data_IF_870225673585
#
_entry.id   IF_870225673585
#
_cell.length_a   1.000
_cell.length_b   1.000
_cell.length_c   1.000
_cell.angle_alpha   90.00
_cell.angle_beta   90.00
_cell.angle_gamma   90.00
#
_symmetry.space_group_name_H-M   'P 1'
#
loop_
_entity.id
_entity.type
_entity.pdbx_description
1 polymer ?
#
# COMPACT_ATOMS: atom_id res chain seq x y z
N UNK A 1 4.23 11.65 -0.04
CA UNK A 1 3.57 12.43 1.05
C UNK A 1 4.55 12.67 2.10
N UNK A 2 4.01 14.13 2.95
CA UNK A 2 4.97 14.25 4.47
C UNK A 2 3.83 14.75 4.88
N UNK A 3 3.99 14.35 6.64
CA UNK A 3 3.06 15.35 7.56
C UNK A 3 3.29 16.60 7.62
N UNK A 4 4.06 17.31 7.31
CA UNK A 4 4.31 18.95 7.07
C UNK A 4 4.53 19.16 5.87
N UNK A 5 4.35 20.30 5.23
CA UNK A 5 5.24 21.29 4.24
C UNK A 5 6.48 20.97 4.30
N UNK A 6 7.31 20.27 4.49
CA UNK A 6 8.81 20.35 4.98
C UNK A 6 9.50 18.88 3.66
N UNK A 7 10.40 19.36 3.24
CA UNK A 7 11.29 18.00 2.39
C UNK A 7 11.96 17.13 3.99
N UNK A 8 12.29 18.13 4.99
CA UNK A 8 12.58 16.81 6.61
C UNK A 8 11.61 16.38 7.59
N UNK A 9 10.09 16.31 6.52
CA UNK A 9 9.19 15.94 7.81
C UNK A 9 8.71 14.61 7.15
N UNK A 10 8.08 13.83 8.57
CA UNK A 10 8.70 12.61 8.31
C UNK A 10 7.44 11.81 6.95
N UNK A 11 8.09 10.85 6.48
CA UNK A 11 6.65 10.49 4.99
C UNK A 11 6.36 9.46 6.11
N UNK A 12 5.06 9.78 5.76
CA UNK A 12 3.18 9.36 6.20
C UNK A 12 2.93 8.78 4.68
N UNK A 13 2.93 8.92 3.66
CA UNK A 13 2.56 8.06 2.76
C UNK A 13 3.00 8.03 0.97
N UNK A 14 3.49 7.04 0.51
CA UNK A 14 3.29 7.51 -1.14
C UNK A 14 1.99 7.37 -1.81
N UNK A 15 1.85 8.35 -2.52
CA UNK A 15 1.02 8.42 -3.83
C UNK A 15 1.77 7.55 -5.13
N UNK A 16 1.31 6.59 -5.65
CA UNK A 16 1.79 5.65 -6.64
C UNK A 16 1.55 6.37 -7.86
N UNK A 17 1.63 6.23 -9.42
CA UNK A 17 1.64 6.90 -10.72
C UNK A 17 -0.11 6.69 -11.20
N UNK A 18 -0.50 7.81 -11.31
CA UNK A 18 -1.83 7.57 -11.60
C UNK A 18 -2.89 7.97 -10.44
N UNK A 19 -2.83 7.18 -9.67
CA UNK A 19 -3.72 7.65 -8.23
C UNK A 19 -3.95 8.99 -8.53
N UNK A 20 -4.86 9.49 -8.04
CA UNK A 20 -6.11 10.84 -8.27
C UNK A 20 -5.94 11.39 -6.44
N UNK A 21 -6.13 12.31 -7.12
CA UNK A 21 -6.46 13.10 -5.20
C UNK A 21 -6.97 14.36 -5.63
N UNK A 22 -7.53 15.09 -4.33
CA UNK A 22 -8.06 16.10 -4.42
C UNK A 22 -7.10 17.23 -3.78
N UNK A 23 -6.82 18.36 -4.39
CA UNK A 23 -6.14 19.53 -3.82
C UNK A 23 -6.82 20.39 -3.01
N UNK A 24 -6.41 20.46 -1.35
CA UNK A 24 -6.98 20.79 -0.60
C UNK A 24 -6.45 22.17 -0.34
N UNK A 25 -5.06 22.85 -0.49
CA UNK A 25 -4.27 24.02 -0.34
C UNK A 25 -3.24 23.86 -0.76
N UNK A 26 -2.77 24.84 -0.95
CA UNK A 26 -1.56 24.74 -1.79
C UNK A 26 -0.44 26.51 -0.97
N UNK A 27 0.58 26.10 -0.33
CA UNK A 27 0.95 26.85 0.07
C UNK A 27 2.10 27.91 -0.32
N UNK A 28 2.42 28.95 0.02
CA UNK A 28 3.34 29.94 -0.61
C UNK A 28 4.94 29.20 -1.08
N UNK A 29 5.21 27.79 -0.23
CA UNK A 29 6.73 27.71 -1.07
C UNK A 29 5.90 26.31 -2.29
N UNK A 30 4.67 26.17 -2.56
CA UNK A 30 4.10 25.01 -3.77
C UNK A 30 4.08 23.69 -3.06
N UNK A 31 3.92 23.89 -1.60
CA UNK A 31 3.47 22.64 -1.12
C UNK A 31 1.98 22.52 -1.39
N UNK A 32 1.39 21.36 -1.89
CA UNK A 32 0.32 21.16 -1.49
C UNK A 32 -0.50 20.03 -0.77
N UNK A 33 -1.21 20.69 0.06
CA UNK A 33 -2.25 19.62 0.98
C UNK A 33 -3.25 18.99 0.35
N UNK A 34 -2.94 17.41 0.23
CA UNK A 34 -3.90 16.42 -1.07
C UNK A 34 -4.66 15.35 0.02
N UNK A 35 -5.67 14.81 -0.76
CA UNK A 35 -6.45 14.10 -0.27
C UNK A 35 -6.87 13.20 -1.01
N UNK A 36 -6.33 12.10 -1.00
CA UNK A 36 -6.40 10.77 -2.23
C UNK A 36 -7.37 10.43 -1.97
N UNK A 37 -7.54 10.25 -3.49
CA UNK A 37 -9.30 9.38 -3.58
C UNK A 37 -9.36 8.26 -3.17
N UNK A 38 -8.25 7.36 -3.25
CA UNK A 38 -8.49 5.59 -3.29
C UNK A 38 -8.56 5.59 -1.28
N UNK A 39 -8.23 6.06 -0.42
CA UNK A 39 -8.21 5.79 0.91
C UNK A 39 -8.62 7.12 1.37
N UNK A 40 -9.24 8.04 1.21
CA UNK A 40 -9.10 9.55 1.63
C UNK A 40 -7.88 9.97 2.57
N UNK A 41 -6.41 9.37 2.87
CA UNK A 41 -5.66 9.89 2.94
C UNK A 41 -5.00 11.05 3.18
N UNK A 42 -4.75 12.30 4.18
CA UNK A 42 -4.74 13.18 3.90
C UNK A 42 -2.81 13.40 4.25
N UNK A 43 -2.11 14.42 3.25
CA UNK A 43 -0.68 14.94 3.57
C UNK A 43 -0.38 15.91 2.08
N UNK A 44 1.08 16.32 2.47
CA UNK A 44 1.77 17.55 2.01
C UNK A 44 2.21 16.69 0.49
N UNK A 45 2.30 16.81 -0.44
CA UNK A 45 3.29 17.13 -1.61
C UNK A 45 4.06 18.57 -2.20
N UNK A 46 4.68 18.15 -3.12
CA UNK A 46 4.90 19.25 -3.69
C UNK A 46 4.07 19.77 -4.96
N UNK A 47 3.58 20.42 -5.37
CA UNK A 47 2.74 21.16 -6.21
C UNK A 47 3.09 20.48 -7.82
N UNK A 48 4.45 20.62 -8.12
CA UNK A 48 4.92 20.08 -9.29
C UNK A 48 5.07 18.55 -9.59
N UNK A 49 4.93 17.94 -8.66
CA UNK A 49 4.34 16.50 -8.76
C UNK A 49 3.03 15.82 -8.83
N UNK A 50 1.90 16.95 -9.28
CA UNK A 50 0.75 16.85 -9.66
C UNK A 50 0.42 17.65 -10.77
N UNK A 51 -0.43 16.25 -11.79
CA UNK A 51 -0.40 16.80 -13.02
C UNK A 51 -2.10 16.94 -12.96
N UNK A 52 -2.60 18.90 -13.16
CA UNK A 52 -4.06 18.98 -12.76
C UNK A 52 -4.68 18.08 -14.04
N UNK A 53 -5.92 18.21 -13.66
CA UNK A 53 -6.67 16.94 -14.94
C UNK A 53 -8.47 17.92 -14.84
N UNK A 54 -9.31 17.43 -15.62
CA UNK A 54 -10.40 18.29 -15.33
C UNK A 54 -11.34 17.49 -14.71
N UNK A 55 -12.63 18.20 -13.98
CA UNK A 55 -13.14 17.12 -13.21
C UNK A 55 -14.05 16.37 -13.74
N UNK A 56 -14.12 15.94 -15.11
CA UNK A 56 -14.86 15.29 -15.81
C UNK A 56 -13.94 13.91 -15.73
N UNK A 57 -12.54 14.16 -16.13
CA UNK A 57 -11.65 13.25 -16.10
C UNK A 57 -11.09 12.53 -14.57
N UNK A 58 -11.23 13.78 -13.27
CA UNK A 58 -11.16 12.92 -12.15
C UNK A 58 -12.50 11.98 -11.55
N UNK A 59 -13.37 12.42 -12.19
CA UNK A 59 -14.81 11.24 -11.85
C UNK A 59 -14.87 9.70 -12.45
N UNK A 60 -13.62 9.56 -13.76
CA UNK A 60 -13.87 8.46 -14.07
C UNK A 60 -12.46 7.56 -13.40
N UNK A 61 -13.16 6.50 -13.16
CA UNK A 61 -12.46 4.86 -12.25
C UNK A 61 -11.18 4.83 -13.26
N UNK A 62 -10.17 4.55 -12.95
CA UNK A 62 -8.98 3.61 -13.57
C UNK A 62 -9.53 2.38 -14.00
N UNK A 63 -9.04 1.66 -15.11
CA UNK A 63 -9.89 0.50 -15.70
C UNK A 63 -8.96 -0.95 -15.25
N UNK A 64 -7.75 -0.32 -14.42
CA UNK A 64 -6.48 -1.13 -14.83
C UNK A 64 -5.72 -1.11 -13.76
N UNK A 65 -4.31 -1.69 -13.28
CA UNK A 65 -3.81 -0.93 -12.68
C UNK A 65 -2.09 -1.76 -13.24
N UNK A 66 -1.53 -1.45 -13.17
CA UNK A 66 0.16 -1.88 -12.91
C UNK A 66 0.05 -3.60 -12.41
N UNK A 67 0.61 -4.24 -13.12
CA UNK A 67 0.79 -5.50 -12.38
C UNK A 67 1.79 -6.68 -12.67
N UNK A 68 2.99 -6.10 -13.22
CA UNK A 68 4.35 -6.52 -12.75
C UNK A 68 5.25 -6.05 -12.36
N UNK A 69 6.31 -6.79 -11.78
CA UNK A 69 7.16 -5.80 -11.06
C UNK A 69 8.17 -5.37 -11.84
N UNK A 70 8.43 -5.17 -13.54
CA UNK A 70 8.96 -4.66 -14.87
C UNK A 70 8.11 -4.00 -15.49
N UNK A 71 6.97 -3.29 -14.47
CA UNK A 71 5.85 -2.37 -15.21
C UNK A 71 7.28 -0.85 -15.89
N UNK A 72 6.92 -0.76 -16.77
CA UNK A 72 7.60 0.90 -17.27
C UNK A 72 6.45 1.61 -17.91
N UNK A 73 7.18 2.77 -18.09
CA UNK A 73 6.60 3.85 -19.46
C UNK A 73 8.22 3.79 -19.93
N UNK A 74 7.86 4.01 -20.97
CA UNK A 74 8.98 4.59 -21.93
C UNK A 74 8.78 5.74 -22.82
N UNK A 75 9.12 6.27 -22.34
CA UNK A 75 9.47 7.84 -23.35
C UNK A 75 10.40 8.13 -24.30
N UNK A 76 10.54 9.35 -25.35
CA UNK A 76 11.37 9.17 -26.03
C UNK A 76 12.67 9.10 -25.91
N UNK A 77 13.29 9.87 -24.92
CA UNK A 77 14.38 10.33 -23.68
C UNK A 77 14.89 8.93 -22.85
N UNK A 78 13.75 8.06 -22.74
CA UNK A 78 14.25 6.87 -21.16
C UNK A 78 12.93 6.22 -21.26
N UNK A 79 13.33 5.53 -20.03
CA UNK A 79 12.17 4.77 -19.24
C UNK A 79 12.30 5.29 -17.72
N UNK A 80 10.82 4.84 -17.21
CA UNK A 80 10.78 5.44 -15.90
C UNK A 80 9.55 4.03 -15.48
N UNK A 81 10.74 3.41 -14.50
CA UNK A 81 9.90 2.39 -13.72
C UNK A 81 8.27 2.66 -13.16
N UNK A 82 7.63 1.71 -13.17
CA UNK A 82 6.05 1.77 -12.82
C UNK A 82 5.54 1.21 -11.40
N UNK A 83 5.43 1.27 -10.29
CA UNK A 83 5.46 0.71 -8.86
C UNK A 83 4.17 -0.33 -9.11
N UNK A 84 4.21 -1.79 -8.57
CA UNK A 84 3.15 -2.54 -8.77
C UNK A 84 1.48 -1.82 -8.06
N UNK A 85 0.80 -2.34 -8.80
CA UNK A 85 -0.41 -1.22 -7.85
C UNK A 85 -0.59 0.40 -8.88
N UNK A 86 -0.02 0.54 -9.59
CA UNK A 86 -0.17 1.66 -10.28
C UNK A 86 -1.07 2.01 -10.94
N UNK A 87 -2.12 3.14 -10.90
CA UNK A 87 -3.16 3.52 -11.59
C UNK A 87 -2.91 3.61 -13.36
N UNK A 88 -3.67 2.94 -13.98
CA UNK A 88 -2.94 2.91 -15.35
C UNK A 88 -3.93 4.24 -15.99
N UNK A 89 -4.33 4.97 -15.53
CA UNK A 89 -5.50 6.49 -15.42
C UNK A 89 -5.36 6.74 -16.79
N UNK A 90 -5.97 7.30 -17.58
CA UNK A 90 -5.34 7.92 -18.93
C UNK A 90 -4.73 7.67 -20.14
N UNK A 91 -4.28 5.82 -19.66
CA UNK A 91 -3.33 5.11 -20.81
C UNK A 91 -4.52 4.85 -21.32
N UNK A 92 -4.79 5.88 -22.71
CA UNK A 92 -5.33 4.99 -23.71
C UNK A 92 -4.08 4.57 -24.67
N UNK A 93 -4.32 3.27 -25.31
CA UNK A 93 -3.41 2.51 -26.70
C UNK A 93 -2.33 2.46 -26.05
N UNK A 94 -1.94 2.63 -24.84
CA UNK A 94 -0.81 2.57 -24.35
C UNK A 94 0.01 3.83 -24.38
N UNK A 95 -0.42 4.88 -24.40
CA UNK A 95 0.00 6.28 -23.92
C UNK A 95 -0.36 6.63 -22.84
N UNK A 96 0.42 7.50 -22.35
CA UNK A 96 0.30 8.40 -21.47
C UNK A 96 -0.85 9.52 -21.50
N UNK A 97 -1.37 9.82 -20.47
CA UNK A 97 -2.46 11.04 -20.53
C UNK A 97 -2.23 12.39 -20.89
N UNK A 98 -2.96 13.89 -20.46
CA UNK A 98 -2.89 14.88 -20.63
C UNK A 98 -1.67 15.52 -20.24
N UNK A 99 -0.94 16.73 -20.36
CA UNK A 99 0.20 17.32 -20.00
C UNK A 99 1.14 16.42 -19.39
N UNK A 100 1.16 15.38 -19.83
CA UNK A 100 2.79 14.42 -19.03
C UNK A 100 3.35 13.91 -20.82
N UNK A 101 4.72 14.29 -21.17
CA UNK A 101 5.51 13.36 -22.22
C UNK A 101 4.51 12.11 -22.57
N UNK A 102 4.96 12.01 -24.25
CA UNK A 102 4.07 10.87 -24.60
C UNK A 102 5.09 9.71 -24.15
N UNK A 103 4.08 8.85 -23.34
CA UNK A 103 4.92 7.51 -23.08
C UNK A 103 4.08 6.48 -23.20
N UNK A 104 4.90 5.46 -23.76
CA UNK A 104 4.18 3.98 -23.53
C UNK A 104 4.05 3.26 -22.40
N UNK A 105 3.39 2.40 -22.06
CA UNK A 105 3.49 1.51 -20.79
C UNK A 105 3.67 0.20 -21.92
N UNK A 106 5.05 -0.63 -20.44
CA UNK A 106 5.18 -2.12 -21.11
C UNK A 106 4.88 -2.30 -19.24
N UNK A 107 4.53 -3.77 -19.61
CA UNK A 107 3.42 -4.80 -18.20
C UNK A 107 2.46 -5.23 -18.68
N UNK A 108 2.21 -6.15 -17.90
CA UNK A 108 1.09 -6.86 -17.67
C UNK A 108 0.11 -5.76 -17.24
N UNK A 109 -1.01 -6.05 -17.28
CA UNK A 109 -2.48 -5.43 -16.51
C UNK A 109 -3.19 -5.79 -15.83
N UNK A 110 -3.62 -5.49 -14.74
CA UNK A 110 -4.63 -6.56 -14.05
C UNK A 110 -5.98 -5.43 -14.28
N UNK A 111 -6.88 -5.45 -15.13
CA UNK A 111 -8.03 -5.22 -14.66
C UNK A 111 -9.05 -5.01 -13.79
N UNK A 112 -9.79 -3.98 -12.92
CA UNK A 112 -10.19 -3.73 -11.52
C UNK A 112 -11.35 -4.98 -11.83
N UNK A 113 -12.41 -5.40 -12.86
CA UNK A 113 -13.47 -6.48 -13.22
C UNK A 113 -13.09 -7.85 -13.35
N UNK A 114 -11.62 -7.90 -13.28
CA UNK A 114 -10.83 -9.30 -12.98
C UNK A 114 -10.17 -9.16 -11.84
N UNK A 115 -10.33 -8.34 -10.75
CA UNK A 115 -9.88 -8.31 -9.54
C UNK A 115 -10.94 -8.93 -9.03
N UNK A 116 -9.98 -10.34 -7.61
CA UNK A 116 -10.96 -11.31 -7.03
C UNK A 116 -10.17 -11.07 -5.36
N UNK A 117 -10.93 -11.04 -4.82
CA UNK A 117 -10.76 -10.85 -3.16
C UNK A 117 -11.23 -12.17 -2.75
N UNK A 118 -10.13 -12.99 -2.34
CA UNK A 118 -10.68 -14.31 -1.76
C UNK A 118 -8.62 -14.34 -1.06
N UNK A 119 -8.79 -15.62 -0.22
CA UNK A 119 -8.08 -15.94 0.44
C UNK A 119 -6.41 -16.13 0.15
N UNK A 120 -6.57 -17.02 -1.24
CA UNK A 120 -5.44 -17.44 -1.97
C UNK A 120 -4.69 -15.73 -2.58
N UNK A 121 -5.85 -15.59 -3.31
CA UNK A 121 -5.19 -14.51 -4.10
C UNK A 121 -4.67 -13.42 -3.67
N UNK A 122 -5.15 -12.97 -2.17
CA UNK A 122 -4.58 -12.17 -0.97
C UNK A 122 -3.44 -12.25 -1.10
N UNK A 123 -3.29 -13.83 -0.46
CA UNK A 123 -1.95 -14.31 0.09
C UNK A 123 -0.77 -13.84 -1.39
N UNK A 124 -1.15 -14.36 -2.53
CA UNK A 124 -0.35 -14.29 -3.55
C UNK A 124 -0.12 -12.86 -3.60
N UNK A 125 -1.15 -11.94 -3.81
CA UNK A 125 -0.65 -10.48 -3.92
C UNK A 125 0.35 -10.02 -2.81
N UNK A 126 0.31 -10.55 -1.59
CA UNK A 126 1.44 -10.05 -0.49
C UNK A 126 2.44 -10.42 -0.99
N UNK A 127 2.34 -11.61 -1.21
CA UNK A 127 4.11 -12.73 -1.26
C UNK A 127 4.65 -11.38 -2.80
N UNK A 128 4.07 -10.92 -3.51
CA UNK A 128 5.02 -9.83 -4.89
C UNK A 128 5.65 -9.18 -3.65
N UNK A 129 5.80 -8.75 -2.61
CA UNK A 129 6.37 -7.52 -1.42
C UNK A 129 7.53 -8.34 -0.90
N UNK A 130 7.48 -9.66 -0.87
CA UNK A 130 8.60 -10.44 0.16
C UNK A 130 9.67 -10.01 -0.76
N UNK A 131 10.57 -9.96 0.43
CA UNK A 131 11.68 -9.08 1.03
C UNK A 131 12.03 -7.55 -0.01
N UNK A 132 10.64 -6.81 0.01
CA UNK A 132 10.67 -5.87 -0.37
C UNK A 132 11.36 -4.90 1.10
N UNK A 133 12.66 -3.82 1.09
CA UNK A 133 12.97 -3.39 2.10
C UNK A 133 11.98 -2.47 2.82
N UNK A 134 11.94 -2.56 3.98
CA UNK A 134 11.14 -1.74 4.99
C UNK A 134 11.50 -0.45 4.80
N UNK A 135 10.38 0.71 4.51
CA UNK A 135 10.60 1.83 4.38
C UNK A 135 9.45 2.35 5.12
N UNK A 136 9.70 3.13 6.37
CA UNK A 136 8.73 4.20 6.49
C UNK A 136 7.41 4.88 6.01
N UNK A 137 6.23 4.71 5.91
CA UNK A 137 5.23 5.80 4.52
C UNK A 137 5.48 4.79 3.15
N UNK A 138 6.00 4.17 3.06
CA UNK A 138 6.39 2.80 1.76
C UNK A 138 5.37 2.61 1.30
N UNK A 139 4.91 2.11 -0.08
CA UNK A 139 4.13 1.70 -0.48
C UNK A 139 4.14 1.00 -2.31
N UNK A 140 5.44 0.21 -2.13
CA UNK A 140 6.49 -0.31 -3.42
C UNK A 140 7.78 -1.40 -2.77
N UNK A 141 7.81 -1.97 -3.92
CA UNK A 141 8.61 -3.01 -3.65
C UNK A 141 9.66 -2.64 -3.54
N UNK A 142 9.95 -1.52 -4.05
CA UNK A 142 11.80 -0.90 -3.34
C UNK A 142 11.49 -0.55 -2.34
N UNK A 143 10.28 -0.32 -1.43
CA UNK A 143 10.34 0.24 0.02
C UNK A 143 8.64 0.39 0.61
N UNK A 144 8.43 -0.85 1.63
CA UNK A 144 6.89 -1.16 2.17
C UNK A 144 7.20 -0.95 3.65
N UNK A 145 6.13 -0.11 4.00
CA UNK A 145 5.82 -0.81 5.90
C UNK A 145 4.86 -1.93 5.92
N UNK A 146 4.45 -1.62 7.24
CA UNK A 146 3.59 -2.87 7.77
C UNK A 146 2.30 -2.63 7.40
N UNK A 147 1.18 -1.69 6.94
CA UNK A 147 0.63 -1.14 7.21
C UNK A 147 0.52 -0.74 5.12
N UNK A 148 0.96 -0.18 4.78
CA UNK A 148 1.43 -0.22 3.37
C UNK A 148 1.43 -1.72 2.40
N UNK A 149 2.24 -2.66 2.92
CA UNK A 149 1.98 -4.04 2.36
C UNK A 149 0.67 -4.57 3.02
N UNK A 150 -0.24 -4.73 3.83
CA UNK A 150 -1.60 -4.80 3.88
C UNK A 150 -2.45 -3.83 2.88
N UNK A 151 -2.29 -2.93 2.46
CA UNK A 151 -3.33 -1.86 2.22
C UNK A 151 -2.67 -2.05 0.24
N UNK A 152 -1.60 -2.16 0.20
CA UNK A 152 -1.28 -2.76 -1.56
C UNK A 152 -1.75 -4.38 -1.58
N UNK A 153 -1.95 -5.12 -1.19
CA UNK A 153 -2.05 -6.49 -0.95
C UNK A 153 -4.03 -6.53 -1.83
N UNK A 154 -4.32 -5.25 -0.29
CA UNK A 154 -6.23 -5.70 -0.74
C UNK A 154 -6.33 -4.65 -1.75
N UNK A 155 -5.35 -3.50 -2.15
CA UNK A 155 -5.87 -3.09 -3.25
C UNK A 155 -5.63 -3.73 -4.62
N UNK A 156 -4.51 -4.52 -4.76
CA UNK A 156 -4.91 -5.80 -5.90
C UNK A 156 -5.76 -6.98 -6.15
N UNK A 157 -6.57 -6.73 -4.89
CA UNK A 157 -7.45 -7.35 -4.86
C UNK A 157 -8.78 -6.80 -5.32
N UNK A 158 -9.04 -5.15 -4.84
CA UNK A 158 -9.82 -4.38 -5.60
C UNK A 158 -10.63 -3.99 -4.53
N UNK A 159 -9.86 -3.98 -3.34
CA UNK A 159 -10.63 -3.85 -1.60
C UNK A 159 -9.72 -2.83 -1.65
N UNK A 160 -10.08 -1.41 -0.83
CA UNK A 160 -9.94 -0.02 -0.10
C UNK A 160 -9.70 -0.65 1.36
N UNK A 161 -8.81 -0.32 1.43
CA UNK A 161 -8.54 -0.41 2.97
C UNK A 161 -7.99 1.10 3.95
N UNK A 162 -7.82 1.68 4.51
CA UNK A 162 -7.03 2.63 5.47
C UNK A 162 -5.41 2.65 5.61
N UNK A 163 -4.95 3.43 5.55
CA UNK A 163 -3.74 3.62 5.26
C UNK A 163 -2.78 2.99 6.58
N UNK A 164 -3.14 3.95 7.80
CA UNK A 164 -2.47 3.47 9.12
C UNK A 164 -3.06 2.13 9.54
N UNK A 165 -2.32 1.64 9.95
CA UNK A 165 -1.98 0.22 11.05
C UNK A 165 -3.18 0.15 12.10
N UNK A 166 -3.56 1.74 12.79
CA UNK A 166 -4.26 1.96 13.65
C UNK A 166 -5.47 2.11 13.33
N UNK A 167 -6.09 2.64 12.00
CA UNK A 167 -7.06 3.01 11.80
C UNK A 167 -7.62 1.19 10.84
N UNK A 168 -6.58 0.61 9.98
CA UNK A 168 -7.09 -1.04 10.08
C UNK A 168 -8.04 -1.66 10.59
N UNK A 169 -7.25 -1.25 12.08
CA UNK A 169 -7.59 -2.11 13.07
C UNK A 169 -9.01 -1.83 13.89
N UNK A 170 -9.42 -0.79 12.96
CA UNK A 170 -11.23 -0.58 13.37
C UNK A 170 -12.01 -0.78 12.27
N UNK A 171 -11.59 -1.83 11.06
CA UNK A 171 -12.42 -2.11 10.09
C UNK A 171 -12.48 -3.85 10.27
N UNK A 172 -13.73 -4.39 9.67
CA UNK A 172 -14.30 -5.72 9.90
C UNK A 172 -14.74 -6.32 11.23
N UNK A 173 -14.14 -7.40 11.47
CA UNK A 173 -14.56 -8.52 12.31
C UNK A 173 -13.64 -8.93 13.08
N UNK A 174 -13.95 -9.07 14.41
CA UNK A 174 -12.51 -9.30 14.98
C UNK A 174 -12.89 -11.12 15.71
N UNK A 175 -11.55 -11.37 15.23
CA UNK A 175 -11.33 -13.16 15.70
C UNK A 175 -11.26 -13.40 17.02
N UNK A 176 -12.04 -13.39 17.80
CA UNK A 176 -11.61 -14.01 19.23
C UNK A 176 -10.53 -14.66 19.62
N UNK A 177 -9.88 -15.76 18.89
CA UNK A 177 -9.26 -16.82 19.08
C UNK A 177 -8.09 -17.23 17.65
N UNK A 178 -6.96 -16.89 17.83
CA UNK A 178 -5.71 -17.01 16.76
C UNK A 178 -5.88 -18.75 16.20
N UNK A 179 -6.34 -19.24 16.66
CA UNK A 179 -7.04 -20.74 16.37
C UNK A 179 -8.01 -20.59 15.17
N UNK A 180 -8.94 -19.89 15.65
CA UNK A 180 -9.54 -19.35 13.98
C UNK A 180 -9.27 -18.74 13.08
N UNK A 181 -8.20 -18.07 13.47
CA UNK A 181 -7.89 -17.44 12.07
C UNK A 181 -7.32 -18.36 10.94
N UNK A 182 -7.16 -17.47 9.82
CA UNK A 182 -6.92 -18.08 8.26
C UNK A 182 -6.62 -17.59 7.61
N UNK A 183 -6.07 -17.66 6.68
CA UNK A 183 -5.65 -16.59 5.42
C UNK A 183 -6.29 -15.81 5.11
N UNK A 184 -5.85 -14.50 5.23
CA UNK A 184 -6.33 -13.25 4.50
C UNK A 184 -6.91 -12.37 5.79
N UNK A 185 -6.83 -12.71 7.17
CA UNK A 185 -6.98 -12.03 8.43
C UNK A 185 -5.99 -11.32 8.73
N UNK A 186 -5.90 -10.15 8.99
CA UNK A 186 -5.21 -8.94 9.85
C UNK A 186 -4.83 -9.33 11.06
N UNK A 187 -3.37 -9.46 11.52
CA UNK A 187 -3.00 -9.51 12.80
C UNK A 187 -2.44 -8.28 13.45
N UNK A 188 -2.77 -7.74 14.59
CA UNK A 188 -2.50 -5.81 15.09
C UNK A 188 -1.51 -6.19 16.40
N UNK A 189 -0.75 -5.11 16.57
CA UNK A 189 0.29 -5.67 17.75
C UNK A 189 0.53 -4.05 17.86
N UNK A 190 0.25 -3.95 19.45
CA UNK A 190 0.42 -2.65 19.93
C UNK A 190 1.84 -2.90 20.87
N UNK A 191 1.78 -1.33 21.32
CA UNK A 191 3.22 -0.98 22.03
C UNK A 191 2.95 -1.00 23.24
N UNK A 192 3.82 -0.84 23.88
CA UNK A 192 3.48 -1.26 25.71
C UNK A 192 2.45 0.32 25.73
N UNK A 193 2.04 1.07 25.18
CA UNK A 193 0.91 2.49 25.79
C UNK A 193 -0.96 1.58 25.27
N UNK A 194 -0.52 0.36 24.61
CA UNK A 194 -1.82 0.00 24.12
C UNK A 194 -2.07 0.23 22.51
N UNK A 195 -0.99 1.21 22.05
CA UNK A 195 -1.46 2.04 20.77
C UNK A 195 -1.17 0.89 19.72
N UNK A 196 -1.61 0.69 18.76
CA UNK A 196 -1.16 -0.30 17.31
C UNK A 196 -0.51 0.83 16.65
N UNK A 197 0.98 -0.54 16.49
CA UNK A 197 1.76 0.28 15.91
C UNK A 197 2.39 -0.67 14.68
N UNK A 198 1.70 -2.11 14.58
CA UNK A 198 1.66 -2.85 13.68
C UNK A 198 0.86 -3.84 13.31
N UNK A 199 1.22 -4.48 11.79
CA UNK A 199 -0.04 -5.13 11.31
C UNK A 199 0.86 -6.01 10.56
N UNK A 200 0.29 -7.01 10.13
CA UNK A 200 0.87 -8.13 9.35
C UNK A 200 -0.27 -8.88 8.61
N UNK A 201 -0.20 -9.73 7.44
CA UNK A 201 -1.34 -10.52 7.08
C UNK A 201 -1.00 -11.95 7.32
N UNK A 202 -2.03 -12.37 7.87
CA UNK A 202 -1.95 -13.81 7.93
C UNK A 202 -1.88 -14.81 7.00
N UNK A 203 -0.92 -15.86 6.76
CA UNK A 203 -1.09 -16.97 6.04
C UNK A 203 -1.74 -18.01 6.10
N UNK A 204 -1.89 -18.41 7.68
CA UNK A 204 -2.74 -19.75 8.00
C UNK A 204 -2.87 -18.94 9.71
N UNK A 205 -2.64 -20.17 10.59
CA UNK A 205 -3.44 -19.73 11.99
C UNK A 205 -2.04 -19.49 12.87
N UNK A 206 -0.60 -19.88 12.05
CA UNK A 206 0.65 -20.04 12.83
C UNK A 206 1.46 -19.27 12.06
N UNK A 207 1.58 -18.33 10.66
CA UNK A 207 2.43 -18.47 9.58
C UNK A 207 1.93 -16.65 9.06
N UNK A 208 2.55 -15.36 9.59
CA UNK A 208 2.36 -14.16 9.13
C UNK A 208 3.47 -13.84 8.08
N UNK A 209 2.82 -13.30 7.51
CA UNK A 209 3.68 -11.46 6.20
C UNK A 209 3.38 -10.55 6.95
N UNK A 210 4.66 -9.79 7.02
CA UNK A 210 4.55 -8.99 7.41
C UNK A 210 6.04 -7.63 7.11
N UNK A 211 5.98 -6.48 6.64
CA UNK A 211 7.16 -6.21 6.60
C UNK A 211 7.50 -5.41 7.86
N UNK A 212 8.90 -5.16 8.63
CA UNK A 212 8.92 -5.27 9.91
C UNK A 212 10.48 -4.30 9.67
N UNK A 213 10.47 -3.39 10.71
CA UNK A 213 11.90 -2.72 10.74
C UNK A 213 12.96 -3.50 11.30
N UNK A 214 12.22 -4.53 12.29
CA UNK A 214 13.16 -5.27 12.95
C UNK A 214 14.00 -6.73 12.38
N UNK A 215 13.81 -6.87 10.69
CA UNK A 215 14.50 -7.54 9.79
C UNK A 215 14.65 -6.90 8.67
N UNK A 216 14.65 -5.30 8.67
CA UNK A 216 14.76 -4.24 7.64
C UNK A 216 14.05 -4.90 6.26
N UNK A 217 13.13 -5.65 6.31
CA UNK A 217 12.47 -6.13 5.00
C UNK A 217 10.76 -6.68 5.38
N UNK A 218 10.33 -7.13 4.09
CA UNK A 218 9.19 -7.86 4.26
C UNK A 218 10.05 -9.31 4.64
N UNK A 219 9.18 -10.01 5.50
CA UNK A 219 9.17 -11.23 5.80
C UNK A 219 8.19 -12.24 6.17
N UNK A 220 8.19 -13.60 6.57
CA UNK A 220 7.59 -14.43 6.64
C UNK A 220 8.02 -14.52 8.04
N UNK A 221 7.05 -14.79 9.00
CA UNK A 221 7.97 -15.13 10.59
C UNK A 221 6.67 -16.00 11.43
N UNK A 222 6.70 -16.78 11.98
CA UNK A 222 5.84 -17.77 13.00
C UNK A 222 5.13 -16.55 13.88
N UNK A 223 3.57 -16.90 14.04
CA UNK A 223 2.94 -16.00 15.38
C UNK A 223 1.86 -16.74 16.03
N UNK A 224 2.25 -16.61 17.40
CA UNK A 224 1.07 -17.56 18.71
C UNK A 224 0.07 -16.29 19.19
N UNK A 225 -0.24 -17.18 20.32
CA UNK A 225 -0.88 -16.21 21.30
C UNK A 225 -0.36 -14.89 21.54
N UNK A 226 1.00 -15.04 21.93
CA UNK A 226 1.96 -14.09 22.65
C UNK A 226 2.22 -13.10 21.28
N UNK A 227 2.31 -12.87 20.14
CA UNK A 227 2.66 -12.43 18.71
C UNK A 227 3.93 -12.87 18.14
N UNK A 228 4.03 -12.09 17.20
CA UNK A 228 5.40 -12.51 16.40
C UNK A 228 6.38 -13.58 16.91
N UNK A 229 7.06 -14.34 16.35
CA UNK A 229 8.64 -15.01 16.54
C UNK A 229 9.48 -14.95 15.45
N UNK A 230 9.79 -14.01 15.52
CA UNK A 230 11.29 -13.90 14.28
C UNK A 230 11.90 -15.09 14.09
N UNK A 231 11.59 -15.74 12.44
CA UNK A 231 12.37 -16.78 12.31
C UNK A 231 13.87 -16.98 12.34
N UNK A 232 14.76 -15.39 12.16
CA UNK A 232 15.73 -15.25 12.02
C UNK A 232 16.31 -14.89 13.03
N UNK A 233 15.36 -14.41 14.12
CA UNK A 233 16.22 -13.74 14.91
C UNK A 233 15.94 -14.65 16.12
N UNK A 234 15.25 -15.46 15.82
CA UNK A 234 14.63 -16.76 16.84
C UNK A 234 14.25 -15.93 18.76
N UNK A 235 13.55 -14.55 18.33
CA UNK A 235 12.78 -14.36 18.96
C UNK A 235 11.29 -13.62 19.07
N UNK A 236 10.83 -13.31 20.01
CA UNK A 236 9.63 -12.34 20.31
C UNK A 236 9.64 -11.33 19.93
N UNK A 237 9.11 -10.79 18.69
CA UNK A 237 9.28 -9.45 18.42
C UNK A 237 8.03 -8.38 18.28
N UNK A 238 6.91 -8.91 18.60
CA UNK A 238 5.86 -8.22 18.83
C UNK A 238 4.76 -8.32 19.24
N UNK A 239 4.16 -7.73 20.23
CA UNK A 239 2.78 -8.63 20.88
C UNK A 239 1.70 -8.63 20.83
N UNK A 240 0.82 -9.62 20.19
CA UNK A 240 -0.72 -9.58 19.76
C UNK A 240 -1.72 -8.81 20.49
N UNK A 241 -2.39 -7.68 20.01
CA UNK A 241 -3.49 -7.21 20.48
C UNK A 241 -4.69 -8.13 19.28
N UNK A 242 -4.86 -7.97 18.91
CA UNK A 242 -6.18 -8.32 18.04
C UNK A 242 -5.86 -8.85 16.46
N UNK A 243 -6.93 -9.87 15.93
CA UNK A 243 -7.07 -9.92 14.80
C UNK A 243 -8.41 -9.49 14.07
N UNK A 244 -7.96 -9.22 13.04
CA UNK A 244 -9.50 -9.15 12.07
C UNK A 244 -9.41 -9.61 10.61
N UNK A 245 -11.00 -9.70 10.26
CA UNK A 245 -11.35 -10.16 9.26
C UNK A 245 -12.26 -9.53 8.61
N UNK A 246 -11.43 -8.60 7.02
CA UNK A 246 -12.03 -8.08 6.90
C UNK A 246 -13.16 -8.66 5.65
N UNK A 247 -13.56 -9.72 5.11
CA UNK A 247 -13.79 -10.46 3.92
C UNK A 247 -14.54 -11.84 4.53
#
# INVERSE_FOLDING_TARGET
MRGEPSHCSEQVNQMLYGERCEILEINEKDWAKIRCEWDGYEGWCRFGQLSMIPLKEYRKHPKAVAFSLGSKLTYEQGEQWMPLGSDLFGIKGGRAPLNLPAAKYKGKRLRHDKMVLDAETLKQMALKYLHAPYLWGGRTVSGIDCSGLTQMAFKLCGMAIPRDAGQQANEGETVDFLQHARCGDLAFFNNADGKIVHVGLLLDHDTIIHATETSGRVVIDRIDQGGIISVTLRKRTHHLRLVKRLF
#
